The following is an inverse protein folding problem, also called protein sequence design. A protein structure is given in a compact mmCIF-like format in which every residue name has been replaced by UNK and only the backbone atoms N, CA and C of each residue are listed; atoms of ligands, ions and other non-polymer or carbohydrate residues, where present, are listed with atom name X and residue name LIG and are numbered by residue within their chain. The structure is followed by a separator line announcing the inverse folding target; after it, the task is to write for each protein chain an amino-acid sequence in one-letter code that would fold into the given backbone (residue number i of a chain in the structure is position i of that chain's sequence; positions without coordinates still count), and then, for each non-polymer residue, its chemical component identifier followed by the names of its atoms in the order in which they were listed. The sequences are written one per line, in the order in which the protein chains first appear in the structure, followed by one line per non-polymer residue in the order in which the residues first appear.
data_IF_916643483376
#
_entry.id   IF_916643483376
#
_cell.length_a   1.000
_cell.length_b   1.000
_cell.length_c   1.000
_cell.angle_alpha   90.00
_cell.angle_beta   90.00
_cell.angle_gamma   90.00
#
_symmetry.space_group_name_H-M   'P 1'
#
loop_
_entity.id
_entity.type
_entity.pdbx_description
1 polymer ?
#
# COMPACT_ATOMS: atom_id res chain seq x y z
N UNK A 1 -13.26 -6.37 -3.45
CA UNK A 1 -12.13 -5.88 -3.40
C UNK A 1 -11.39 -5.63 -2.50
N UNK A 2 -10.17 -5.42 -2.81
CA UNK A 2 -8.64 -5.97 -1.90
C UNK A 2 -8.95 -5.58 -1.06
N UNK A 3 -8.17 -6.04 0.16
CA UNK A 3 -7.66 -5.63 2.13
C UNK A 3 -6.20 -5.41 1.31
N UNK A 4 -6.84 -3.83 2.09
CA UNK A 4 -4.99 -3.15 1.55
C UNK A 4 -4.66 -2.80 3.68
N UNK A 5 -3.32 -3.62 3.68
CA UNK A 5 -2.16 -3.33 4.82
C UNK A 5 -1.37 -2.25 4.74
N UNK A 6 -1.51 -1.37 6.12
CA UNK A 6 -0.14 0.08 6.36
C UNK A 6 0.51 -0.52 7.47
N UNK A 7 1.63 -0.30 7.35
CA UNK A 7 2.86 -0.82 8.29
C UNK A 7 3.57 -0.13 8.70
N UNK A 8 4.03 -0.22 10.07
CA UNK A 8 5.08 1.69 10.56
C UNK A 8 4.28 2.96 10.75
N UNK A 9 4.99 3.57 9.84
CA UNK A 9 4.39 5.06 9.54
C UNK A 9 3.54 5.38 8.57
N UNK A 10 3.06 4.50 7.55
CA UNK A 10 1.97 4.47 6.97
C UNK A 10 0.97 4.50 7.35
N UNK A 11 0.80 3.78 9.03
CA UNK A 11 -0.35 3.59 10.00
C UNK A 11 -0.70 4.51 10.19
N UNK A 12 0.38 5.12 10.87
CA UNK A 12 0.32 6.08 12.22
C UNK A 12 -0.16 7.46 11.23
N UNK A 13 0.49 7.22 10.00
CA UNK A 13 0.29 8.61 9.44
C UNK A 13 -1.50 8.44 9.13
N UNK A 14 -2.03 7.24 8.58
CA UNK A 14 -3.54 7.06 7.98
C UNK A 14 -4.29 7.30 8.95
N UNK A 15 -3.87 6.66 10.20
CA UNK A 15 -4.75 6.09 11.21
C UNK A 15 -5.59 4.91 11.34
N UNK A 16 -5.19 4.08 10.83
CA UNK A 16 -5.94 2.50 10.21
C UNK A 16 -4.38 2.00 9.66
N UNK A 17 -4.92 0.14 10.33
CA UNK A 17 -3.91 -0.34 9.78
C UNK A 17 -4.27 -1.30 8.50
N UNK A 18 -6.05 -1.73 8.47
CA UNK A 18 -6.38 -2.47 7.50
C UNK A 18 -7.99 -1.57 6.97
N UNK A 19 -7.78 -1.82 6.07
CA UNK A 19 -9.01 -1.33 4.93
C UNK A 19 -9.19 -2.05 3.46
N UNK A 20 -10.72 -2.28 3.69
CA UNK A 20 -10.95 -2.91 2.29
C UNK A 20 -11.34 -1.28 1.01
N UNK A 21 -10.31 -1.91 0.24
CA UNK A 21 -10.32 -0.63 -1.12
C UNK A 21 -10.76 -1.16 -2.17
N UNK A 22 -11.58 -0.17 -2.94
CA UNK A 22 -11.77 -0.33 -4.57
C UNK A 22 -10.66 -0.33 -5.53
N UNK A 23 -10.50 -1.55 -5.97
CA UNK A 23 -8.93 -1.28 -7.23
C UNK A 23 -8.54 -3.04 -7.64
N UNK A 24 -8.12 -2.94 -8.88
CA UNK A 24 -7.71 -4.19 -9.34
C UNK A 24 -5.94 -4.79 -9.65
N UNK A 25 -5.15 -3.24 -9.61
CA UNK A 25 -4.01 -3.37 -10.30
C UNK A 25 -3.47 -2.27 -8.53
N UNK A 26 -2.15 -2.71 -8.20
CA UNK A 26 -1.43 -2.10 -7.29
C UNK A 26 -1.40 -0.19 -7.18
N UNK A 27 -1.43 0.07 -8.42
CA UNK A 27 -1.55 1.39 -8.80
C UNK A 27 -2.67 2.06 -8.67
N UNK A 28 -3.47 1.32 -9.20
CA UNK A 28 -4.78 2.01 -9.17
C UNK A 28 -4.79 1.97 -7.08
N UNK A 29 -4.73 1.23 -6.57
CA UNK A 29 -5.02 1.18 -5.23
C UNK A 29 -4.33 2.27 -4.37
N UNK A 30 -2.97 2.31 -4.67
CA UNK A 30 -1.93 3.82 -4.26
C UNK A 30 -2.52 5.25 -4.64
N UNK A 31 -3.50 5.15 -6.15
CA UNK A 31 -3.91 6.40 -6.60
C UNK A 31 -5.11 6.72 -5.43
N UNK A 32 -6.00 5.56 -5.53
CA UNK A 32 -7.25 6.02 -4.07
C UNK A 32 -6.62 6.19 -2.79
N UNK A 33 -5.54 5.56 -2.37
CA UNK A 33 -5.00 5.76 -0.80
C UNK A 33 -4.09 6.88 -0.91
N UNK A 34 -3.91 7.87 -2.41
CA UNK A 34 -2.77 9.17 -2.18
C UNK A 34 -4.22 10.30 -2.43
N UNK A 35 -5.30 9.87 -2.50
CA UNK A 35 -6.29 11.16 -2.27
C UNK A 35 -6.34 11.14 -1.00
N UNK A 36 -5.95 10.59 0.24
CA UNK A 36 -5.49 10.85 1.31
C UNK A 36 -4.60 11.94 1.87
N UNK A 37 -4.43 12.98 1.76
CA UNK A 37 -2.93 14.04 2.07
C UNK A 37 -1.90 13.56 2.95
N UNK A 38 -2.53 12.28 4.07
CA UNK A 38 -1.65 12.07 4.81
C UNK A 38 -0.66 10.84 4.68
N UNK A 39 -1.76 10.17 3.24
CA UNK A 39 -0.64 9.17 2.26
C UNK A 39 -0.22 9.63 1.29
N UNK A 40 -0.18 10.64 0.81
CA UNK A 40 0.12 11.14 -0.62
C UNK A 40 1.96 10.63 -0.17
N UNK A 41 2.38 11.95 0.41
CA UNK A 41 3.72 11.97 0.23
C UNK A 41 4.76 10.43 0.47
N UNK A 42 4.23 9.70 1.93
CA UNK A 42 5.00 8.74 1.80
C UNK A 42 4.79 7.49 1.24
N UNK A 43 3.67 7.68 0.40
CA UNK A 43 3.11 6.43 -0.61
C UNK A 43 3.73 6.46 -2.15
N UNK A 44 4.22 8.17 -2.15
CA UNK A 44 5.77 8.18 -3.45
C UNK A 44 6.53 7.58 -3.07
N UNK A 45 6.99 7.32 -1.76
CA UNK A 45 8.35 7.58 -1.60
C UNK A 45 9.21 6.06 -2.23
N UNK A 46 10.08 6.36 -3.16
CA UNK A 46 10.76 5.45 -4.07
C UNK A 46 11.17 3.88 -3.43
N UNK A 47 11.26 3.89 -1.62
CA UNK A 47 11.52 2.67 -1.51
C UNK A 47 10.71 2.14 -0.92
N UNK A 48 9.53 2.38 -1.13
CA UNK A 48 7.98 2.12 -0.96
C UNK A 48 8.09 0.32 -1.02
N UNK A 49 7.77 -0.57 0.31
CA UNK A 49 7.72 -1.45 -0.16
C UNK A 49 5.97 -2.16 -0.35
N UNK A 50 5.68 -3.13 -1.39
CA UNK A 50 4.60 -3.67 -1.66
C UNK A 50 4.45 -5.10 -1.43
N UNK A 51 3.66 -5.37 -1.39
CA UNK A 51 3.61 -7.09 -0.80
C UNK A 51 1.92 -7.36 -1.08
N UNK A 52 2.28 -8.06 -2.10
CA UNK A 52 0.68 -8.98 -2.50
C UNK A 52 0.77 -10.36 -2.52
N UNK A 53 -0.21 -10.45 -1.16
CA UNK A 53 -0.46 -12.19 -1.07
C UNK A 53 0.64 -12.41 -0.49
N UNK A 54 1.73 -11.79 0.44
CA UNK A 54 2.48 -12.36 0.92
C UNK A 54 4.02 -12.09 0.06
N UNK A 55 4.05 -11.55 -0.77
CA UNK A 55 5.03 -11.92 -1.89
C UNK A 55 5.39 -10.26 -2.54
N UNK A 56 6.73 -10.34 -2.11
CA UNK A 56 6.78 -9.02 -2.77
C UNK A 56 7.05 -8.63 -4.08
N UNK A 57 6.31 -7.38 -4.53
CA UNK A 57 5.99 -7.09 -5.62
C UNK A 57 6.94 -5.86 -6.30
N UNK A 58 7.34 -5.47 -7.42
CA UNK A 58 7.97 -4.13 -7.35
C UNK A 58 7.18 -3.58 -9.43
N UNK A 59 6.83 -2.58 -9.14
CA UNK A 59 5.84 -2.08 -9.95
C UNK A 59 5.12 -2.15 -9.90
N UNK A 60 4.41 -2.06 -10.98
CA UNK A 60 2.63 -2.23 -10.79
C UNK A 60 2.00 -4.11 -11.01
N UNK A 61 0.77 -4.45 -10.36
CA UNK A 61 0.86 -5.91 -11.39
C UNK A 61 -1.26 -5.81 -10.87
N UNK A 62 -1.59 -7.02 -11.39
CA UNK A 62 -3.28 -7.21 -11.03
C UNK A 62 -3.30 -7.53 -9.74
N UNK A 63 -4.38 -7.34 -9.22
CA UNK A 63 -4.51 -7.62 -7.97
C UNK A 63 -6.08 -8.44 -8.27
N UNK A 64 -5.95 -9.17 -7.31
CA UNK A 64 -7.60 -10.22 -7.10
C UNK A 64 -8.14 -9.79 -6.25
N UNK A 65 -9.55 -9.88 -7.08
CA UNK A 65 -10.85 -8.89 -5.31
C UNK A 65 -10.27 -9.53 -4.44
N UNK A 66 -10.42 -10.81 -3.91
CA UNK A 66 -9.85 -11.21 -2.31
C UNK A 66 -8.47 -11.16 -1.97
N UNK A 67 -7.68 -10.38 -2.24
CA UNK A 67 -6.02 -10.15 -2.38
C UNK A 67 -5.95 -9.29 -1.06
N UNK A 68 -4.43 -9.35 -0.49
CA UNK A 68 -4.04 -8.71 0.36
C UNK A 68 -3.01 -7.34 -0.08
N UNK A 69 -3.06 -6.95 -0.23
CA UNK A 69 -1.70 -5.71 -0.48
C UNK A 69 -1.89 -5.22 0.73
N UNK A 70 -0.46 -5.24 0.67
CA UNK A 70 0.41 -4.63 2.08
C UNK A 70 1.14 -3.18 1.46
N UNK A 71 1.26 -2.32 2.13
CA UNK A 71 2.55 -1.13 2.04
C UNK A 71 2.97 -0.42 3.29
N UNK A 72 4.29 -0.99 3.37
CA UNK A 72 5.81 -0.65 4.13
C UNK A 72 6.47 0.33 3.80
N UNK A 73 6.78 1.00 5.07
CA UNK A 73 7.68 2.37 4.26
C UNK A 73 9.35 1.40 4.93
N UNK A 74 10.05 2.02 3.84
CA UNK A 74 11.63 1.43 3.45
C UNK A 74 12.42 1.61 4.55
N UNK A 75 12.32 -0.12 4.57
CA UNK A 75 13.80 -0.53 5.91
C UNK A 75 14.76 0.66 5.80
N UNK A 76 15.26 0.73 6.62
CA UNK A 76 15.94 1.99 6.93
C UNK A 76 17.65 1.24 7.76
N UNK A 77 18.67 1.87 7.00
CA UNK A 77 19.74 1.05 8.23
C UNK A 77 20.23 -0.39 7.82
N UNK A 78 19.72 0.04 6.61
CA UNK A 78 19.72 -1.76 5.77
C UNK A 78 21.32 -1.97 6.69
#
# INVERSE_FOLDING_TARGET
MPRVLLFGALADAAGWRERVVDGDTVEGLRAVLSGDPRLAEPLSHPGLMTVVNQVVVRGDCAVAADAEVAFAPPVSGG
#
